data_IF_485368834200
#
_entry.id   IF_485368834200
#
_cell.length_a   1.000
_cell.length_b   1.000
_cell.length_c   1.000
_cell.angle_alpha   90.00
_cell.angle_beta   90.00
_cell.angle_gamma   90.00
#
_symmetry.space_group_name_H-M   'P 1'
#
loop_
_entity.id
_entity.type
_entity.pdbx_description
1 polymer ?
#
# COMPACT_ATOMS: atom_id res chain seq x y z
N UNK A 1 0.43 9.45 9.90
CA UNK A 1 1.05 8.19 8.71
C UNK A 1 1.40 6.50 9.58
N UNK A 2 1.23 5.47 9.19
CA UNK A 2 1.80 4.46 10.10
C UNK A 2 3.22 4.65 9.22
N UNK A 3 4.06 3.62 9.35
CA UNK A 3 5.52 3.43 8.94
C UNK A 3 5.51 2.97 7.52
N UNK A 4 4.80 2.09 7.73
CA UNK A 4 4.74 1.11 6.28
C UNK A 4 3.70 2.36 5.31
N UNK A 5 3.28 3.11 5.49
CA UNK A 5 2.68 3.99 4.60
C UNK A 5 3.76 4.86 3.99
N UNK A 6 4.41 5.54 4.88
CA UNK A 6 5.69 6.56 4.71
C UNK A 6 6.51 5.83 3.65
N UNK A 7 6.82 4.29 4.45
CA UNK A 7 7.85 3.60 3.28
C UNK A 7 7.31 3.19 2.03
N UNK A 8 6.47 3.34 1.56
CA UNK A 8 5.26 2.25 0.56
C UNK A 8 5.56 4.26 -0.35
N UNK A 9 4.97 4.94 0.60
CA UNK A 9 4.77 6.43 -0.50
C UNK A 9 6.30 6.96 -1.08
N UNK A 10 7.48 6.78 -0.48
CA UNK A 10 8.75 6.86 -0.80
C UNK A 10 8.95 6.41 -1.71
N UNK A 11 9.11 4.80 -1.77
CA UNK A 11 9.80 3.86 -2.16
C UNK A 11 9.22 3.58 -3.72
N UNK A 12 7.85 3.80 -3.83
CA UNK A 12 7.12 3.52 -5.05
C UNK A 12 7.27 4.23 -6.16
N UNK A 13 8.00 3.39 -7.08
CA UNK A 13 8.19 3.97 -8.98
C UNK A 13 6.59 3.49 -9.54
N UNK A 14 6.04 4.01 -10.85
CA UNK A 14 5.09 4.09 -11.28
C UNK A 14 5.42 3.33 -12.33
N UNK A 15 5.02 1.67 -12.17
CA UNK A 15 5.11 0.97 -13.21
C UNK A 15 4.40 1.48 -14.76
N UNK A 16 3.40 2.34 -14.91
CA UNK A 16 3.17 2.87 -16.09
C UNK A 16 3.77 4.65 -16.90
N UNK A 17 4.67 5.38 -16.09
CA UNK A 17 5.10 6.48 -16.28
C UNK A 17 6.40 6.97 -15.89
N UNK A 18 7.13 5.95 -14.96
CA UNK A 18 7.54 5.75 -14.30
C UNK A 18 8.37 6.74 -13.02
N UNK A 19 7.37 7.61 -12.59
CA UNK A 19 7.25 8.68 -11.60
C UNK A 19 7.81 8.00 -10.51
N UNK A 20 8.74 8.47 -9.87
CA UNK A 20 8.99 8.41 -8.32
C UNK A 20 8.09 9.31 -7.30
N UNK A 21 7.55 8.56 -6.31
CA UNK A 21 6.64 8.99 -5.61
C UNK A 21 5.51 8.52 -5.32
N UNK A 22 5.03 8.16 -4.50
CA UNK A 22 2.73 7.63 -4.36
C UNK A 22 2.42 8.85 -3.53
N UNK A 23 1.20 8.76 -3.79
CA UNK A 23 0.05 9.00 -2.60
C UNK A 23 -0.36 7.74 -1.73
N UNK A 24 -0.67 7.46 -0.64
CA UNK A 24 -0.99 6.55 -0.26
C UNK A 24 -2.22 6.75 1.00
N UNK A 25 -3.43 5.55 0.10
CA UNK A 25 -4.49 5.42 1.18
C UNK A 25 -5.11 4.22 1.71
N UNK A 26 -5.24 4.22 2.61
CA UNK A 26 -6.04 2.89 3.08
C UNK A 26 -7.28 2.80 3.08
N UNK A 27 -8.00 2.06 2.29
CA UNK A 27 -9.55 1.95 2.13
C UNK A 27 -9.63 0.80 3.31
N UNK A 28 -10.24 0.94 4.22
CA UNK A 28 -11.35 -0.17 5.07
C UNK A 28 -12.79 -0.39 4.20
N UNK A 29 -12.10 -1.75 3.59
CA UNK A 29 -13.16 -2.41 2.44
C UNK A 29 -14.14 -2.89 4.00
N UNK A 30 -15.01 -2.12 4.95
CA UNK A 30 -16.00 -2.73 5.90
C UNK A 30 -16.82 -2.82 4.41
N UNK A 31 -17.16 -4.60 4.53
CA UNK A 31 -18.37 -5.34 4.43
C UNK A 31 -19.80 -4.89 4.91
N UNK A 32 -20.81 -4.98 4.28
CA UNK A 32 -22.07 -4.18 5.18
C UNK A 32 -22.45 -5.65 5.86
N UNK A 33 -23.30 -5.42 7.12
CA UNK A 33 -23.94 -6.29 8.25
C UNK A 33 -23.01 -6.41 9.46
N UNK A 34 -23.07 -7.98 10.06
CA UNK A 34 -22.51 -8.24 11.13
C UNK A 34 -20.84 -8.15 10.85
N UNK A 35 -20.30 -7.82 9.57
CA UNK A 35 -18.62 -7.90 9.63
C UNK A 35 -18.41 -6.97 9.89
N UNK A 36 -18.97 -5.37 10.18
CA UNK A 36 -18.84 -4.24 11.16
C UNK A 36 -18.97 -4.46 12.58
N UNK A 37 -19.85 -5.31 12.85
CA UNK A 37 -20.09 -4.94 14.57
C UNK A 37 -19.10 -5.98 15.40
N UNK A 38 -18.43 -6.72 14.49
CA UNK A 38 -17.64 -7.78 15.36
C UNK A 38 -15.63 -7.27 15.18
N UNK A 39 -15.80 -6.05 14.18
CA UNK A 39 -14.34 -5.60 14.29
C UNK A 39 -13.31 -6.46 13.55
N UNK A 40 -13.88 -7.53 12.94
CA UNK A 40 -13.11 -8.64 12.28
C UNK A 40 -12.88 -8.39 10.72
N UNK A 41 -11.85 -7.08 10.37
CA UNK A 41 -11.58 -6.83 9.06
C UNK A 41 -10.51 -7.77 9.16
N UNK A 42 -10.15 -8.45 8.41
CA UNK A 42 -8.96 -8.75 8.19
C UNK A 42 -8.61 -8.75 7.04
N UNK A 43 -8.68 -7.58 6.06
CA UNK A 43 -7.76 -7.32 4.87
C UNK A 43 -7.58 -5.86 5.38
N UNK A 44 -6.09 -5.68 5.25
CA UNK A 44 -5.81 -4.33 5.57
C UNK A 44 -4.86 -4.47 3.75
N UNK A 45 -5.53 -3.21 3.43
CA UNK A 45 -4.89 -2.94 2.01
C UNK A 45 -4.03 -1.35 1.67
N UNK A 46 -3.36 -1.12 1.58
CA UNK A 46 -2.99 0.14 0.85
C UNK A 46 -3.18 0.70 -0.57
N UNK A 47 -3.45 1.47 -0.62
CA UNK A 47 -3.42 1.98 -2.37
C UNK A 47 -2.72 3.03 -2.46
N UNK A 48 -1.41 3.02 -3.72
CA UNK A 48 -0.60 3.66 -3.91
C UNK A 48 -1.40 4.21 -5.60
N UNK A 49 -1.16 5.69 -5.28
CA UNK A 49 -1.25 6.24 -6.77
C UNK A 49 0.02 7.15 -7.06
N UNK A 50 -0.45 6.84 -8.42
CA UNK A 50 0.89 7.78 -8.91
C UNK A 50 0.50 9.14 -9.26
N UNK A 51 0.92 10.18 -8.76
CA UNK A 51 0.93 11.61 -8.68
C UNK A 51 1.02 12.00 -10.24
N UNK A 52 1.19 11.80 -10.75
CA UNK A 52 1.28 12.37 -12.08
C UNK A 52 0.66 11.52 -13.41
N UNK A 53 -0.07 9.86 -13.02
CA UNK A 53 -0.42 9.58 -14.54
C UNK A 53 -1.80 9.17 -13.68
N UNK A 54 -2.08 9.07 -12.00
CA UNK A 54 -3.23 8.08 -11.75
C UNK A 54 -3.23 6.65 -11.48
N UNK A 55 -2.55 5.87 -12.34
CA UNK A 55 -2.51 4.87 -11.87
C UNK A 55 -2.03 3.92 -10.52
N UNK A 56 -2.69 3.61 -10.07
CA UNK A 56 -3.19 3.28 -8.78
C UNK A 56 -2.80 1.88 -8.66
N UNK A 57 -1.78 1.00 -7.65
CA UNK A 57 -1.53 -0.05 -7.48
C UNK A 57 -1.79 -0.38 -5.96
N UNK A 58 -1.92 -1.35 -5.58
CA UNK A 58 -2.83 -2.22 -4.06
C UNK A 58 -1.91 -3.28 -3.46
N UNK A 59 -1.52 -2.98 -2.49
CA UNK A 59 -0.32 -3.65 -1.93
C UNK A 59 -1.25 -4.54 -0.57
N UNK A 60 -1.06 -5.47 -0.11
CA UNK A 60 -1.18 -6.26 0.69
C UNK A 60 -0.71 -6.08 2.37
N UNK A 61 -1.20 -5.28 3.15
CA UNK A 61 -0.41 -4.70 4.19
C UNK A 61 0.19 -5.99 5.31
N UNK A 62 -0.72 -6.82 5.02
CA UNK A 62 -0.35 -8.01 6.42
C UNK A 62 0.66 -8.96 5.82
N UNK A 63 0.92 -9.32 4.69
CA UNK A 63 2.30 -10.09 4.14
C UNK A 63 3.43 -9.15 4.08
N UNK A 64 3.16 -7.41 3.83
CA UNK A 64 4.18 -6.79 3.90
C UNK A 64 4.27 -6.54 5.92
N UNK A 65 3.82 -6.01 6.87
CA UNK A 65 4.02 -6.60 7.81
C UNK A 65 4.86 -7.60 8.23
N UNK A 66 4.46 -9.00 8.27
CA UNK A 66 5.22 -10.08 8.53
C UNK A 66 6.29 -10.13 7.68
N UNK A 67 7.29 -9.13 6.92
CA UNK A 67 8.55 -9.30 7.11
C UNK A 67 9.35 -8.29 7.55
N UNK A 68 10.43 -8.43 8.14
CA UNK A 68 11.13 -8.19 9.33
C UNK A 68 12.39 -7.12 8.51
N UNK A 69 12.22 -6.77 6.81
CA UNK A 69 12.88 -6.08 5.94
C UNK A 69 12.32 -5.39 4.75
N UNK A 70 11.24 -4.64 5.02
CA UNK A 70 10.03 -3.47 4.18
C UNK A 70 10.91 -3.35 3.34
N UNK A 71 12.37 -2.22 3.92
CA UNK A 71 12.83 -1.71 2.90
C UNK A 71 13.68 -2.08 1.62
N UNK A 72 14.42 -3.30 1.94
CA UNK A 72 14.92 -3.44 1.16
C UNK A 72 13.94 -4.28 0.08
N UNK A 73 13.28 -5.28 0.15
CA UNK A 73 12.12 -6.10 -0.21
C UNK A 73 11.53 -4.42 -1.49
N UNK A 74 10.57 -3.49 -0.96
CA UNK A 74 10.52 -2.15 -1.69
C UNK A 74 11.23 -1.41 -2.61
N UNK A 75 12.68 -1.32 -2.10
CA UNK A 75 13.41 -1.64 -3.13
C UNK A 75 13.67 -2.02 -4.45
N UNK A 76 13.78 -3.50 -3.86
CA UNK A 76 14.10 -4.50 -4.84
C UNK A 76 12.77 -4.56 -6.20
N UNK A 77 11.50 -4.41 -5.48
CA UNK A 77 10.36 -4.44 -6.08
C UNK A 77 10.40 -3.19 -7.11
N UNK A 78 10.72 -1.87 -6.70
CA UNK A 78 10.60 -1.04 -7.17
C UNK A 78 11.54 -0.02 -7.83
N UNK A 79 12.40 -0.86 -8.29
CA UNK A 79 13.95 -0.78 -8.47
C UNK A 79 13.55 -1.19 -10.32
N UNK A 80 13.58 0.29 -10.81
CA UNK A 80 13.59 0.16 -12.18
C UNK A 80 14.24 1.65 -12.65
#
# INVERSE_FOLDING_TARGET
MGKIEDDLAGAFVCSKCLHSGGHVEHLAMSGTGLSRLLEIQAYRYAFVSCKNCGFTEIFNLKILAGKDDLGTILEVIFAD
#
